data_IF_886207620434
#
_entry.id   IF_886207620434
#
_cell.length_a   1.000
_cell.length_b   1.000
_cell.length_c   1.000
_cell.angle_alpha   90.00
_cell.angle_beta   90.00
_cell.angle_gamma   90.00
#
_symmetry.space_group_name_H-M   'P 1'
#
loop_
_entity.id
_entity.type
_entity.pdbx_description
1 polymer ?
#
# COMPACT_ATOMS: atom_id res chain seq x y z
N UNK A 1 -17.56 2.06 -12.90
CA UNK A 1 -17.69 3.59 -13.23
C UNK A 1 -17.52 4.79 -11.71
N UNK A 2 -16.44 5.29 -11.85
CA UNK A 2 -16.23 6.40 -10.91
C UNK A 2 -14.59 7.11 -10.99
N UNK A 3 -13.64 6.30 -11.99
CA UNK A 3 -12.38 7.05 -12.14
C UNK A 3 -12.40 8.03 -13.56
N UNK A 4 -13.37 9.47 -13.29
CA UNK A 4 -13.62 10.42 -14.09
C UNK A 4 -13.46 11.72 -13.27
N UNK A 5 -13.23 11.71 -12.17
CA UNK A 5 -12.93 12.77 -11.32
C UNK A 5 -11.71 13.35 -11.18
N UNK A 6 -10.85 12.08 -10.83
CA UNK A 6 -9.28 12.48 -10.11
C UNK A 6 -8.84 12.61 -11.32
N UNK A 7 -8.56 12.32 -12.21
CA UNK A 7 -7.75 13.04 -13.51
C UNK A 7 -7.56 14.47 -13.72
N UNK A 8 -8.25 15.22 -13.20
CA UNK A 8 -8.05 16.58 -13.25
C UNK A 8 -7.27 17.59 -12.29
N UNK A 9 -7.05 16.52 -11.08
CA UNK A 9 -6.37 17.48 -9.59
C UNK A 9 -4.64 17.58 -9.69
N UNK A 10 -4.43 15.93 -10.43
CA UNK A 10 -2.69 15.82 -10.05
C UNK A 10 -2.21 14.71 -10.35
N UNK A 11 -1.71 15.52 -11.43
CA UNK A 11 -0.35 14.23 -12.62
C UNK A 11 0.60 13.30 -11.27
N UNK A 12 0.66 14.34 -10.72
CA UNK A 12 1.59 13.72 -9.12
C UNK A 12 1.11 12.48 -8.61
N UNK A 13 -0.37 12.85 -8.29
CA UNK A 13 -1.37 12.03 -7.04
C UNK A 13 -1.37 10.49 -8.09
N UNK A 14 -1.66 10.41 -9.54
CA UNK A 14 -1.12 8.80 -10.18
C UNK A 14 -0.14 8.57 -10.13
N UNK A 15 0.75 9.16 -10.20
CA UNK A 15 1.91 8.48 -10.05
C UNK A 15 2.53 7.79 -8.51
N UNK A 16 2.12 8.55 -7.13
CA UNK A 16 2.11 8.04 -5.89
C UNK A 16 1.13 6.81 -5.98
N UNK A 17 -0.32 6.92 -6.46
CA UNK A 17 -0.94 5.59 -6.53
C UNK A 17 -0.39 4.76 -7.51
N UNK A 18 0.28 4.86 -8.43
CA UNK A 18 0.72 3.87 -9.01
C UNK A 18 2.21 3.08 -8.54
N UNK A 19 3.12 3.25 -7.71
CA UNK A 19 3.55 3.27 -6.56
C UNK A 19 3.76 2.38 -5.47
N UNK A 20 2.24 3.44 -4.98
CA UNK A 20 1.47 2.45 -3.66
C UNK A 20 0.93 0.82 -4.42
N UNK A 21 0.52 1.03 -5.49
CA UNK A 21 0.27 0.05 -6.14
C UNK A 21 1.05 -1.25 -6.17
N UNK A 22 2.30 -0.79 -6.96
CA UNK A 22 3.29 -1.72 -7.04
C UNK A 22 4.14 -2.44 -5.61
N UNK A 23 4.27 -1.18 -4.79
CA UNK A 23 4.66 -1.88 -3.45
C UNK A 23 3.69 -2.76 -3.13
N UNK A 24 2.54 -3.21 -3.12
CA UNK A 24 1.08 -3.86 -2.51
C UNK A 24 1.66 -5.34 -3.07
N UNK A 25 1.14 -4.99 -4.77
CA UNK A 25 1.81 -6.31 -5.11
C UNK A 25 2.89 -7.08 -5.05
N UNK A 26 4.21 -6.24 -4.91
CA UNK A 26 5.61 -7.14 -4.53
C UNK A 26 5.30 -7.79 -3.08
N UNK A 27 4.69 -6.95 -2.00
CA UNK A 27 4.40 -7.36 -0.72
C UNK A 27 3.41 -8.49 -0.93
N UNK A 28 2.41 -8.82 -1.65
CA UNK A 28 1.12 -9.69 -1.92
C UNK A 28 2.25 -11.20 -2.79
N UNK A 29 2.83 -10.50 -3.44
CA UNK A 29 4.12 -11.76 -4.34
C UNK A 29 4.89 -12.62 -2.94
N UNK A 30 5.48 -11.72 -2.31
CA UNK A 30 6.27 -12.16 -0.89
C UNK A 30 5.70 -12.61 0.32
N UNK A 31 4.38 -13.00 0.27
CA UNK A 31 3.53 -13.31 1.15
C UNK A 31 3.28 -14.77 0.75
N UNK A 32 3.01 -14.82 -0.72
CA UNK A 32 2.35 -16.15 -1.62
C UNK A 32 3.63 -17.22 -1.23
N UNK A 33 5.06 -16.47 -1.71
CA UNK A 33 6.10 -17.30 -1.96
C UNK A 33 7.13 -17.45 -0.24
N UNK A 34 6.62 -16.67 0.56
CA UNK A 34 7.79 -17.06 1.72
C UNK A 34 6.37 -16.87 3.04
N UNK A 35 5.35 -17.79 3.05
CA UNK A 35 4.08 -16.76 4.04
C UNK A 35 4.88 -17.22 5.48
N UNK A 36 5.49 -17.88 5.51
CA UNK A 36 6.49 -18.15 7.03
C UNK A 36 7.47 -16.26 7.45
N UNK A 37 7.93 -16.31 6.71
CA UNK A 37 8.93 -15.42 6.81
C UNK A 37 7.59 -13.91 6.86
N UNK A 38 6.66 -13.73 6.15
CA UNK A 38 5.89 -12.95 6.28
C UNK A 38 5.32 -12.83 7.44
N UNK A 39 4.78 -13.64 7.75
CA UNK A 39 3.98 -13.98 9.23
C UNK A 39 4.85 -13.67 10.48
N UNK A 40 6.01 -14.10 10.13
CA UNK A 40 7.09 -13.68 11.63
C UNK A 40 7.59 -12.16 11.08
N UNK A 41 7.97 -11.47 9.86
CA UNK A 41 8.20 -9.79 10.01
C UNK A 41 6.77 -8.99 10.27
N UNK A 42 5.34 -9.61 10.25
CA UNK A 42 4.17 -9.30 10.91
C UNK A 42 4.25 -9.08 11.99
N UNK A 43 4.78 -9.99 12.99
CA UNK A 43 4.74 -10.12 14.78
C UNK A 43 5.90 -9.70 15.25
N UNK A 44 7.07 -9.45 14.37
CA UNK A 44 8.44 -9.47 14.99
C UNK A 44 7.77 -8.20 15.91
N UNK A 45 8.63 -8.36 17.15
CA UNK A 45 8.25 -7.29 18.36
C UNK A 45 9.71 -6.28 17.64
N UNK A 46 9.52 -5.60 16.51
CA UNK A 46 10.46 -4.53 16.18
C UNK A 46 8.98 -3.13 16.76
N UNK A 47 10.02 -2.47 16.43
CA UNK A 47 9.35 -0.65 16.43
C UNK A 47 8.48 -0.46 15.28
N UNK A 48 8.63 -0.92 14.16
CA UNK A 48 7.93 -1.15 13.29
C UNK A 48 7.83 -2.39 12.51
N UNK A 49 6.75 -3.24 12.47
CA UNK A 49 6.41 -4.48 11.83
C UNK A 49 5.79 -4.47 10.14
N UNK A 50 6.06 -5.16 10.01
CA UNK A 50 5.85 -5.81 8.16
C UNK A 50 4.07 -4.87 8.05
N UNK A 51 3.63 -5.39 9.21
CA UNK A 51 1.52 -5.09 10.03
C UNK A 51 1.72 -3.82 9.11
N UNK A 52 2.44 -3.41 9.95
CA UNK A 52 2.33 -1.60 10.07
C UNK A 52 2.09 -1.03 9.19
N UNK A 53 3.63 -1.26 8.06
CA UNK A 53 4.22 -1.08 7.04
C UNK A 53 2.53 -1.01 5.94
N UNK A 54 1.86 -1.71 5.82
CA UNK A 54 1.07 -2.30 4.93
C UNK A 54 -0.01 -1.31 5.20
N UNK A 55 -0.65 -1.66 6.82
CA UNK A 55 -1.56 -0.50 6.63
C UNK A 55 -1.71 1.23 6.77
N UNK A 56 0.19 1.61 7.02
CA UNK A 56 0.30 2.73 6.52
C UNK A 56 0.18 2.95 5.15
N UNK A 57 0.48 2.21 4.35
CA UNK A 57 0.32 1.79 2.48
C UNK A 57 -1.42 1.99 2.53
N UNK A 58 -1.79 1.03 3.17
CA UNK A 58 -3.74 1.10 2.68
C UNK A 58 -4.17 2.55 3.04
N UNK A 59 -3.78 3.11 4.30
CA UNK A 59 -4.48 4.51 4.85
C UNK A 59 -3.74 5.68 3.74
N UNK A 60 -2.88 5.65 3.32
CA UNK A 60 -2.19 6.55 1.97
C UNK A 60 -2.72 6.45 1.05
N UNK A 61 -3.16 4.94 0.77
CA UNK A 61 -3.84 5.10 -0.60
C UNK A 61 -5.40 5.44 -0.59
N UNK A 62 -6.50 5.13 0.55
CA UNK A 62 -7.61 5.84 0.99
C UNK A 62 -7.48 7.36 0.72
N UNK A 63 -6.49 7.88 1.77
CA UNK A 63 -6.09 9.33 1.66
C UNK A 63 -6.26 10.45 0.29
N UNK A 64 -5.38 9.56 -0.28
CA UNK A 64 -5.25 10.04 -2.08
C UNK A 64 -6.49 9.74 -2.66
N UNK A 65 -7.19 8.61 -2.27
CA UNK A 65 -8.44 7.98 -3.01
C UNK A 65 -9.91 8.88 -2.61
N UNK A 66 -9.67 9.55 -1.26
CA UNK A 66 -10.66 10.07 -0.70
C UNK A 66 -10.55 11.15 -0.26
N UNK A 67 -9.43 12.06 -0.25
CA UNK A 67 -9.46 13.23 -0.04
C UNK A 67 -9.51 13.67 1.30
N UNK A 68 -9.79 13.02 2.26
CA UNK A 68 -9.95 13.78 4.00
C UNK A 68 -8.81 13.75 4.71
#
# INVERSE_FOLDING_TARGET
>A
MGINRATEIDQTCGEVLHELDDILERLQNFKAQYPQVFRHLCNAGADVTLGDAIAALESATNYLLEGE
#
